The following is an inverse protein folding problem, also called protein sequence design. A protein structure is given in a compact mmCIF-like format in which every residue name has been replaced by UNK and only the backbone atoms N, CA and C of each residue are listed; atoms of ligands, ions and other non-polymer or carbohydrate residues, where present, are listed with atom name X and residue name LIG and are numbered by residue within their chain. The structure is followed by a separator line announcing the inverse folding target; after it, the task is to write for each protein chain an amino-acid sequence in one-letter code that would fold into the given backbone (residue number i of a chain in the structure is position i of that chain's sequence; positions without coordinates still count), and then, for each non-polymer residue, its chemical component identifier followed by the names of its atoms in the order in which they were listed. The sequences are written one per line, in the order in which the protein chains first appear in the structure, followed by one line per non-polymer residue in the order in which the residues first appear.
data_IF_396394677106
#
_entry.id   IF_396394677106
#
_cell.length_a   1.000
_cell.length_b   1.000
_cell.length_c   1.000
_cell.angle_alpha   90.00
_cell.angle_beta   90.00
_cell.angle_gamma   90.00
#
_symmetry.space_group_name_H-M   'P 1'
#
loop_
_entity.id
_entity.type
_entity.pdbx_description
1 polymer ?
#
# COMPACT_ATOMS: atom_id res chain seq x y z
N UNK A 1 11.89 2.21 18.21
CA UNK A 1 12.61 1.52 17.80
C UNK A 1 12.37 1.87 15.92
N UNK A 2 13.59 1.37 15.59
CA UNK A 2 13.66 1.94 13.96
C UNK A 2 12.88 0.83 13.23
N UNK A 3 12.02 0.78 12.53
CA UNK A 3 11.31 -0.34 11.79
C UNK A 3 12.43 -0.57 10.32
N UNK A 4 12.34 -1.79 9.72
CA UNK A 4 13.23 -2.17 8.64
C UNK A 4 12.27 -2.82 7.97
N UNK A 5 12.56 -2.52 6.42
CA UNK A 5 11.53 -2.60 5.47
C UNK A 5 12.20 -3.84 4.74
N UNK A 6 11.92 -5.10 4.74
CA UNK A 6 12.36 -5.91 3.93
C UNK A 6 12.01 -6.36 2.50
N UNK A 7 12.65 -6.14 1.22
CA UNK A 7 11.81 -6.00 0.01
C UNK A 7 12.23 -7.34 -0.32
N UNK A 8 11.17 -8.06 -1.66
CA UNK A 8 11.36 -9.05 -2.77
C UNK A 8 12.35 -8.77 -3.36
N UNK A 9 13.33 -9.44 -3.40
CA UNK A 9 14.46 -9.17 -4.10
C UNK A 9 14.57 -9.57 -5.67
N UNK A 10 13.77 -10.41 -6.41
CA UNK A 10 13.46 -10.61 -7.68
C UNK A 10 12.56 -9.49 -8.41
N UNK A 11 11.48 -8.89 -7.31
CA UNK A 11 10.75 -7.89 -8.31
C UNK A 11 11.18 -6.59 -8.11
N UNK A 12 11.65 -5.90 -7.03
CA UNK A 12 12.48 -5.22 -6.97
C UNK A 12 13.80 -4.79 -7.62
N UNK A 13 14.42 -5.38 -8.04
CA UNK A 13 15.43 -5.66 -8.74
C UNK A 13 15.16 -5.10 -10.49
N UNK A 14 14.29 -6.27 -10.69
CA UNK A 14 13.24 -6.29 -11.92
C UNK A 14 13.02 -4.88 -11.97
N UNK A 15 12.06 -4.31 -11.04
CA UNK A 15 11.57 -2.76 -11.77
C UNK A 15 12.60 -1.93 -11.77
N UNK A 16 13.77 -1.97 -10.55
CA UNK A 16 14.73 -0.81 -10.37
C UNK A 16 15.28 -0.76 -12.17
N UNK A 17 15.95 -1.89 -13.15
CA UNK A 17 16.29 -1.88 -14.23
C UNK A 17 15.61 -2.00 -15.33
N UNK A 18 14.25 -1.58 -14.85
CA UNK A 18 13.01 -1.16 -15.76
C UNK A 18 13.27 0.81 -15.95
N UNK A 19 13.00 0.99 -14.47
CA UNK A 19 13.10 2.24 -14.52
C UNK A 19 14.56 2.94 -14.99
N UNK A 20 15.77 1.99 -14.34
CA UNK A 20 16.92 2.79 -15.47
C UNK A 20 16.83 3.02 -16.39
N UNK A 21 16.37 1.93 -17.16
CA UNK A 21 15.94 2.00 -18.52
C UNK A 21 15.49 2.86 -19.31
N UNK A 22 14.56 3.74 -18.41
CA UNK A 22 13.23 4.76 -19.00
C UNK A 22 14.17 5.79 -18.60
N UNK A 23 13.53 6.53 -19.92
CA UNK A 23 13.72 7.97 -19.96
C UNK A 23 13.20 9.27 -19.18
N UNK A 24 12.37 8.40 -18.22
CA UNK A 24 11.30 9.37 -17.55
C UNK A 24 12.41 9.48 -16.05
N UNK A 25 12.52 11.43 -16.11
CA UNK A 25 13.20 12.05 -15.03
C UNK A 25 12.83 11.79 -13.53
N UNK A 26 10.91 11.82 -13.36
CA UNK A 26 10.59 11.34 -12.42
C UNK A 26 9.83 10.49 -12.30
N UNK A 27 9.41 9.53 -11.32
CA UNK A 27 7.91 8.74 -11.41
C UNK A 27 7.52 8.59 -9.79
N UNK A 28 6.35 8.35 -9.87
CA UNK A 28 5.30 8.08 -8.62
C UNK A 28 4.96 6.43 -9.39
N UNK A 29 4.96 5.57 -7.80
CA UNK A 29 3.88 4.37 -8.02
C UNK A 29 3.50 4.02 -6.29
N UNK A 30 3.10 2.52 -6.53
CA UNK A 30 2.52 2.21 -5.20
C UNK A 30 3.40 1.15 -4.61
N UNK A 31 3.40 1.11 -3.58
CA UNK A 31 4.40 -0.05 -2.61
C UNK A 31 3.01 -1.33 -2.49
N UNK A 32 3.08 -2.56 -2.49
CA UNK A 32 2.45 -3.94 -2.03
C UNK A 32 3.27 -4.42 -1.65
N UNK A 33 2.49 -4.59 -0.16
CA UNK A 33 3.42 -5.43 1.06
C UNK A 33 2.28 -5.61 2.14
N UNK A 34 2.85 -5.75 3.21
CA UNK A 34 2.05 -5.84 4.68
C UNK A 34 3.12 -5.43 5.56
N UNK A 35 2.37 -4.25 6.29
CA UNK A 35 2.78 -3.45 7.37
C UNK A 35 2.04 -4.09 8.69
N UNK A 36 2.55 -4.52 9.78
CA UNK A 36 1.95 -4.87 11.07
C UNK A 36 2.51 -3.76 12.36
N UNK A 37 1.31 -3.88 13.03
CA UNK A 37 1.81 -3.19 14.33
C UNK A 37 2.15 -4.28 15.02
N UNK A 38 2.39 -5.20 15.55
CA UNK A 38 3.21 -6.62 16.17
C UNK A 38 4.70 -6.88 15.03
N UNK A 39 5.07 -5.99 14.42
CA UNK A 39 6.17 -6.12 13.98
C UNK A 39 7.47 -4.72 13.29
N UNK A 40 8.03 -5.29 14.12
CA UNK A 40 9.28 -3.99 13.05
C UNK A 40 9.50 -4.37 11.79
N UNK A 41 9.14 -5.05 11.28
CA UNK A 41 9.58 -5.47 9.61
C UNK A 41 8.10 -4.82 8.94
N UNK A 42 8.45 -4.50 8.00
CA UNK A 42 6.98 -3.73 7.29
C UNK A 42 8.03 -5.20 5.78
N UNK A 43 7.11 -5.34 5.29
CA UNK A 43 7.49 -6.39 4.32
C UNK A 43 7.00 -5.87 2.82
N UNK A 44 7.63 -5.33 1.80
CA UNK A 44 7.72 -4.90 0.22
C UNK A 44 7.74 -6.02 -0.92
N UNK A 45 6.34 -6.68 -1.35
CA UNK A 45 6.08 -7.91 -2.02
C UNK A 45 6.51 -7.27 -3.59
N UNK A 46 6.38 -6.01 -3.86
CA UNK A 46 5.71 -5.52 -5.50
C UNK A 46 5.84 -4.05 -5.40
N UNK A 47 6.40 -3.28 -6.40
CA UNK A 47 6.09 -2.19 -6.86
C UNK A 47 5.38 -1.90 -8.23
N UNK A 48 4.25 -1.26 -8.11
CA UNK A 48 3.68 -0.90 -9.25
C UNK A 48 3.56 0.68 -9.73
N UNK A 49 4.21 0.52 -10.89
CA UNK A 49 4.38 2.11 -11.55
C UNK A 49 2.53 2.68 -11.63
N UNK A 50 2.76 3.94 -11.71
CA UNK A 50 1.57 4.78 -11.56
C UNK A 50 1.19 4.89 -13.14
N UNK A 51 -0.38 4.15 -13.73
CA UNK A 51 0.09 4.40 -15.03
C UNK A 51 0.16 6.02 -15.60
N UNK A 52 0.17 6.98 -17.06
CA UNK A 52 -0.19 7.80 -17.53
C UNK A 52 -1.79 8.24 -16.68
N UNK A 53 -1.61 9.85 -16.86
CA UNK A 53 -3.68 10.70 -16.73
C UNK A 53 -3.67 9.91 -17.88
N UNK A 54 -5.23 10.17 -17.87
CA UNK A 54 -6.21 10.25 -18.81
C UNK A 54 -5.75 10.90 -20.13
N UNK A 55 -4.88 11.95 -19.75
CA UNK A 55 -4.25 13.13 -20.74
C UNK A 55 -2.86 12.85 -21.20
N UNK A 56 -2.71 11.40 -20.76
CA UNK A 56 -0.90 11.11 -20.84
C UNK A 56 0.20 11.55 -21.02
N UNK A 57 -0.48 12.30 -19.25
CA UNK A 57 0.56 13.23 -18.89
C UNK A 57 1.29 12.43 -17.61
N UNK A 58 2.34 12.53 -17.04
CA UNK A 58 2.73 11.64 -15.94
C UNK A 58 2.37 11.74 -14.54
N UNK A 59 2.17 10.83 -13.89
CA UNK A 59 1.63 11.45 -12.51
C UNK A 59 2.52 11.70 -11.45
N UNK A 60 3.36 12.01 -12.29
CA UNK A 60 5.15 12.78 -11.10
C UNK A 60 5.64 13.25 -12.38
N UNK A 61 6.23 14.94 -12.11
CA UNK A 61 6.82 15.53 -13.18
C UNK A 61 7.87 16.31 -11.80
N UNK A 62 9.45 16.59 -13.06
CA UNK A 62 9.78 17.93 -12.44
C UNK A 62 9.19 19.88 -12.37
N UNK A 63 9.02 20.50 -11.05
CA UNK A 63 8.86 21.06 -11.30
C UNK A 63 9.89 22.49 -11.90
N UNK A 64 9.71 23.03 -12.67
CA UNK A 64 10.61 24.05 -13.36
C UNK A 64 10.56 25.27 -12.28
N UNK A 65 11.75 25.82 -11.95
CA UNK A 65 11.69 26.73 -11.26
C UNK A 65 11.65 27.84 -12.73
N UNK A 66 10.96 29.00 -11.62
CA UNK A 66 10.58 30.26 -12.72
C UNK A 66 11.86 30.84 -12.97
N UNK A 67 11.80 31.07 -14.65
CA UNK A 67 12.57 32.06 -15.17
C UNK A 67 12.78 33.28 -14.65
N UNK A 68 13.82 33.56 -13.31
CA UNK A 68 14.10 35.05 -12.57
C UNK A 68 15.06 35.74 -14.06
N UNK A 69 14.59 36.98 -14.68
CA UNK A 69 15.34 37.74 -15.54
C UNK A 69 16.19 38.21 -15.37
N UNK A 70 17.17 38.48 -14.09
CA UNK A 70 18.27 38.70 -13.61
C UNK A 70 19.56 37.70 -13.79
N UNK A 71 19.49 36.60 -14.84
CA UNK A 71 20.15 35.34 -14.50
C UNK A 71 20.60 35.21 -16.19
N UNK A 72 20.75 36.35 -16.99
CA UNK A 72 21.07 35.54 -18.65
C UNK A 72 22.47 35.04 -18.77
N UNK A 73 23.57 35.14 -17.75
CA UNK A 73 25.14 34.23 -18.14
C UNK A 73 25.22 33.35 -16.98
N UNK A 74 24.59 32.04 -17.33
CA UNK A 74 25.89 30.92 -16.86
C UNK A 74 24.60 29.71 -17.30
N UNK A 75 25.01 29.50 -18.31
CA UNK A 75 25.06 27.90 -18.85
C UNK A 75 25.45 26.59 -18.17
N UNK A 76 25.03 26.23 -17.35
CA UNK A 76 25.32 25.19 -16.30
C UNK A 76 24.13 24.64 -15.48
N UNK A 77 23.66 23.61 -16.38
CA UNK A 77 22.77 22.53 -15.48
C UNK A 77 23.15 22.38 -13.34
N UNK A 78 22.17 22.61 -12.88
CA UNK A 78 21.85 22.06 -11.55
C UNK A 78 20.61 23.32 -11.31
N UNK A 79 19.89 24.04 -11.49
CA UNK A 79 18.82 24.22 -10.44
C UNK A 79 17.65 22.89 -9.98
N UNK A 80 17.94 22.58 -9.34
CA UNK A 80 17.05 21.31 -8.89
C UNK A 80 15.38 21.23 -8.34
N UNK A 81 15.14 20.95 -9.58
CA UNK A 81 13.74 21.24 -9.67
C UNK A 81 12.99 19.92 -8.64
N UNK A 82 11.87 20.48 -8.01
CA UNK A 82 10.91 19.49 -6.87
C UNK A 82 10.23 18.88 -7.37
N UNK A 83 9.70 18.27 -7.31
CA UNK A 83 8.71 17.05 -7.72
C UNK A 83 7.41 17.70 -7.42
N UNK A 84 6.29 17.15 -8.51
CA UNK A 84 5.02 18.02 -8.45
C UNK A 84 4.22 16.28 -8.72
N UNK A 85 3.55 16.09 -8.15
CA UNK A 85 2.31 14.79 -7.87
C UNK A 85 1.12 15.08 -8.20
N UNK A 86 0.77 14.76 -8.90
CA UNK A 86 -0.64 14.67 -9.56
C UNK A 86 -1.47 13.73 -8.22
N UNK A 87 -2.08 13.66 -6.86
CA UNK A 87 -2.16 13.57 -5.61
C UNK A 87 -3.32 12.65 -6.16
N UNK A 88 -4.41 13.25 -6.87
CA UNK A 88 -5.65 12.81 -7.35
C UNK A 88 -5.52 11.49 -8.14
N UNK A 89 -4.73 11.61 -8.78
CA UNK A 89 -4.79 10.42 -10.22
C UNK A 89 -3.58 9.36 -8.65
N UNK A 90 -2.69 9.61 -7.85
CA UNK A 90 -2.27 8.53 -7.59
C UNK A 90 -2.86 8.02 -6.48
N UNK A 91 -4.14 8.32 -6.17
CA UNK A 91 -4.76 8.06 -5.01
C UNK A 91 -6.14 6.95 -5.72
N UNK A 92 -6.68 7.63 -6.96
CA UNK A 92 -7.32 6.60 -8.15
C UNK A 92 -6.70 5.08 -8.18
N UNK A 93 -5.39 5.43 -9.01
CA UNK A 93 -4.29 4.18 -8.68
C UNK A 93 -4.33 3.36 -7.85
N UNK A 94 -4.50 4.01 -6.32
CA UNK A 94 -4.59 3.36 -5.15
C UNK A 94 -5.46 2.43 -5.01
N UNK A 95 -6.34 3.18 -5.13
CA UNK A 95 -7.95 2.68 -5.06
C UNK A 95 -8.00 1.28 -5.81
N UNK A 96 -7.36 1.51 -7.20
CA UNK A 96 -7.88 0.53 -7.95
C UNK A 96 -7.21 -0.23 -7.88
N UNK A 97 -5.76 -0.49 -7.56
CA UNK A 97 -4.87 -1.63 -6.95
C UNK A 97 -5.65 -2.33 -5.95
N UNK A 98 -5.40 -1.78 -4.42
CA UNK A 98 -6.35 -1.74 -3.76
C UNK A 98 -7.07 -2.75 -3.48
N UNK A 99 -8.41 -2.86 -4.52
CA UNK A 99 -9.73 -3.71 -5.19
C UNK A 99 -9.00 -4.68 -5.62
N UNK A 100 -7.82 -4.67 -6.78
CA UNK A 100 -7.52 -5.88 -7.39
C UNK A 100 -6.49 -6.88 -6.57
N UNK A 101 -5.94 -6.40 -5.25
CA UNK A 101 -5.32 -7.09 -4.84
C UNK A 101 -5.97 -8.36 -4.18
N UNK A 102 -4.71 -9.21 -3.90
CA UNK A 102 -5.60 -10.65 -3.05
C UNK A 102 -5.52 -10.22 -1.59
N UNK A 103 -6.12 -11.08 -1.02
CA UNK A 103 -5.80 -11.26 0.73
C UNK A 103 -4.51 -11.22 0.73
N UNK A 104 -4.26 -10.94 2.11
CA UNK A 104 -2.75 -11.38 2.70
C UNK A 104 -1.62 -9.69 2.22
N UNK A 105 -2.37 -9.52 1.19
CA UNK A 105 -1.45 -8.22 0.45
C UNK A 105 -2.03 -6.80 0.55
N UNK A 106 -1.17 -5.70 0.93
CA UNK A 106 -2.01 -4.50 0.73
C UNK A 106 -1.39 -3.20 0.39
N UNK A 107 -2.23 -2.10 -0.23
CA UNK A 107 -1.20 -0.65 -0.68
C UNK A 107 -0.42 -0.50 0.72
N UNK A 108 0.44 -0.43 0.84
CA UNK A 108 1.50 0.38 1.91
C UNK A 108 2.00 1.73 1.88
N UNK A 109 1.81 1.90 0.91
CA UNK A 109 2.35 3.03 0.73
C UNK A 109 2.94 3.43 -0.68
N UNK A 110 3.93 4.62 -1.20
CA UNK A 110 4.48 5.05 -2.47
C UNK A 110 6.49 4.73 -2.67
N UNK A 111 6.44 4.47 -4.26
CA UNK A 111 7.49 4.69 -4.84
C UNK A 111 7.83 5.61 -5.17
N UNK A 112 8.87 6.39 -5.22
CA UNK A 112 9.47 7.78 -6.05
C UNK A 112 10.76 7.46 -6.55
N UNK A 113 10.58 7.47 -8.09
CA UNK A 113 11.86 7.66 -8.98
C UNK A 113 12.09 8.86 -8.93
N UNK A 114 13.43 9.22 -8.96
CA UNK A 114 14.16 10.72 -8.99
C UNK A 114 15.32 10.69 -8.97
N UNK A 115 15.83 12.01 -9.42
CA UNK A 115 17.60 12.21 -8.50
C UNK A 115 17.35 12.52 -7.21
N UNK A 116 18.58 12.25 -6.43
CA UNK A 116 18.62 12.63 -4.76
C UNK A 116 18.26 14.24 -4.98
N UNK A 117 18.66 15.33 -5.77
CA UNK A 117 18.57 16.35 -5.59
C UNK A 117 17.14 16.78 -5.84
N UNK A 118 16.21 16.43 -6.68
CA UNK A 118 15.30 16.82 -7.03
C UNK A 118 14.20 16.32 -5.60
N UNK A 119 14.32 14.88 -5.04
CA UNK A 119 13.85 14.27 -3.89
C UNK A 119 13.98 15.22 -2.79
N UNK A 120 15.23 16.05 -2.44
CA UNK A 120 15.67 16.69 -1.64
C UNK A 120 14.86 17.96 -1.38
N UNK A 121 15.00 18.52 -2.75
CA UNK A 121 14.61 19.97 -3.17
C UNK A 121 12.69 19.55 -2.57
N UNK A 122 11.95 18.69 -2.68
CA UNK A 122 10.45 17.92 -2.50
C UNK A 122 10.50 18.27 -0.93
N UNK A 123 8.99 19.17 -0.67
CA UNK A 123 8.98 19.57 0.95
C UNK A 123 8.40 18.29 1.40
N UNK A 124 8.60 17.63 2.49
CA UNK A 124 8.57 16.64 3.22
C UNK A 124 6.60 16.86 3.09
N UNK A 125 6.29 17.55 3.01
CA UNK A 125 4.82 17.80 3.60
C UNK A 125 4.07 16.96 2.37
N UNK A 126 4.24 17.74 1.15
CA UNK A 126 4.21 17.45 -0.11
C UNK A 126 3.79 15.85 -0.41
N UNK A 127 5.19 15.10 0.19
CA UNK A 127 5.20 13.83 0.15
C UNK A 127 4.08 13.11 1.05
N UNK A 128 4.09 13.89 2.14
CA UNK A 128 2.78 13.17 3.41
C UNK A 128 1.93 13.43 2.87
N UNK A 129 1.27 14.46 1.69
CA UNK A 129 -0.18 14.67 1.34
C UNK A 129 -0.53 13.50 0.35
N UNK A 130 0.19 13.36 -0.56
CA UNK A 130 0.03 12.23 -1.42
C UNK A 130 0.39 10.88 -0.42
N UNK A 131 0.61 10.15 0.17
CA UNK A 131 0.68 9.44 1.00
C UNK A 131 -0.92 9.40 2.04
N UNK A 132 -1.24 10.40 2.85
CA UNK A 132 -1.92 10.83 3.00
C UNK A 132 -3.53 10.73 2.11
N UNK A 133 -3.35 10.61 0.89
CA UNK A 133 -4.63 10.83 -0.17
C UNK A 133 -4.78 9.35 -0.67
N UNK A 134 -3.30 8.43 -0.81
CA UNK A 134 -3.59 6.86 -0.22
C UNK A 134 -3.88 6.34 0.75
N UNK A 135 -3.84 6.35 1.52
CA UNK A 135 -4.15 5.97 2.63
C UNK A 135 -5.42 5.87 3.01
N UNK A 136 -6.47 7.55 2.57
CA UNK A 136 -7.83 7.07 2.31
C UNK A 136 -8.41 6.55 1.83
N UNK A 137 -7.76 6.40 0.36
CA UNK A 137 -8.82 5.35 -0.09
C UNK A 137 -8.05 3.79 -0.40
N UNK A 138 -7.09 3.49 0.27
CA UNK A 138 -6.48 2.34 0.37
C UNK A 138 -6.23 1.95 2.44
N UNK A 139 -6.94 2.28 2.94
CA UNK A 139 -7.12 2.07 4.07
C UNK A 139 -6.64 0.47 4.42
N UNK A 140 -5.73 0.32 5.78
CA UNK A 140 -5.24 -0.75 6.25
C UNK A 140 -6.21 -1.52 7.11
N UNK A 141 -6.89 -2.02 6.84
CA UNK A 141 -8.11 -2.94 7.40
C UNK A 141 -7.37 -3.64 8.47
N UNK A 142 -7.68 -3.63 9.73
CA UNK A 142 -7.36 -4.84 10.60
C UNK A 142 -5.94 -4.92 11.31
N UNK A 143 -5.03 -3.87 10.79
CA UNK A 143 -3.58 -3.90 10.85
C UNK A 143 -3.88 -2.68 12.21
N UNK A 144 -4.38 -1.76 12.27
CA UNK A 144 -3.83 -0.92 13.74
C UNK A 144 -2.97 0.34 13.21
N UNK A 145 -2.11 -0.33 12.06
CA UNK A 145 -1.08 0.52 11.75
C UNK A 145 -1.70 2.13 10.73
N UNK A 146 -1.45 2.91 11.77
CA UNK A 146 -1.64 4.48 10.90
C UNK A 146 -0.59 4.70 10.30
N UNK A 147 0.86 4.15 9.52
CA UNK A 147 1.61 4.38 9.27
C UNK A 147 1.72 3.92 7.69
N UNK A 148 2.59 4.46 6.64
CA UNK A 148 2.46 4.53 5.43
C UNK A 148 4.17 4.56 4.79
N UNK A 149 4.30 3.78 3.93
CA UNK A 149 6.01 3.80 3.57
C UNK A 149 6.78 4.83 2.05
N UNK A 150 7.33 5.21 2.52
CA UNK A 150 7.88 5.60 1.18
C UNK A 150 9.09 5.25 0.98
N UNK A 151 9.47 4.95 -0.65
CA UNK A 151 10.65 4.81 -0.74
C UNK A 151 11.31 5.23 -1.83
N UNK A 152 12.43 5.93 -2.11
CA UNK A 152 13.09 6.52 -2.66
C UNK A 152 13.92 6.10 -3.34
N UNK A 153 14.00 5.71 -4.84
CA UNK A 153 14.87 5.06 -5.59
C UNK A 153 15.53 6.37 -6.13
N UNK A 154 16.85 6.45 -5.98
CA UNK A 154 17.47 7.32 -7.00
C UNK A 154 18.87 7.18 -7.75
N UNK A 155 18.56 7.75 -9.44
CA UNK A 155 19.28 7.30 -10.19
C UNK A 155 20.83 8.17 -10.18
N UNK A 156 20.63 9.61 -9.14
CA UNK A 156 21.81 9.63 -9.40
C UNK A 156 21.88 10.69 -7.72
N UNK A 157 23.33 10.14 -6.93
CA UNK A 157 23.87 8.57 -7.28
C UNK A 157 22.58 7.58 -6.74
N UNK A 158 22.95 6.03 -7.72
CA UNK A 158 22.19 5.05 -7.61
C UNK A 158 22.27 4.62 -6.09
N UNK A 159 20.74 4.39 -5.74
CA UNK A 159 20.87 4.32 -4.15
C UNK A 159 19.01 4.31 -3.54
N UNK A 160 19.26 3.34 -2.92
CA UNK A 160 17.40 3.08 -1.95
C UNK A 160 17.75 4.04 -0.70
N UNK A 161 16.20 4.45 -0.04
CA UNK A 161 16.20 5.32 0.80
C UNK A 161 14.81 4.99 1.21
N UNK A 162 14.54 3.89 1.96
CA UNK A 162 13.26 3.96 3.15
C UNK A 162 12.84 4.84 4.17
N UNK A 163 11.33 5.64 4.09
CA UNK A 163 10.77 6.72 5.15
C UNK A 163 9.64 5.54 5.58
N UNK A 164 9.11 6.27 6.32
CA UNK A 164 7.85 5.68 7.42
C UNK A 164 7.17 6.62 7.53
N UNK A 165 6.07 7.13 6.99
CA UNK A 165 5.38 8.57 7.31
C UNK A 165 3.98 8.12 8.38
N UNK A 166 4.64 8.57 9.54
CA UNK A 166 3.15 8.67 10.61
C UNK A 166 2.26 9.60 10.45
N UNK A 167 1.09 8.88 9.60
CA UNK A 167 -0.25 9.84 9.21
C UNK A 167 -0.83 10.64 9.81
N UNK A 168 -0.64 10.90 11.31
CA UNK A 168 -1.13 11.30 12.48
C UNK A 168 -0.34 12.50 12.38
N UNK A 169 1.05 12.83 12.51
CA UNK A 169 1.81 13.56 12.59
C UNK A 169 2.52 13.88 10.77
N UNK A 170 2.35 13.17 10.00
CA UNK A 170 2.91 13.42 8.42
C UNK A 170 4.70 13.37 8.84
N UNK A 171 4.45 12.68 9.71
CA UNK A 171 5.72 12.88 9.70
C UNK A 171 7.32 11.87 9.35
N UNK A 172 8.15 11.80 8.52
CA UNK A 172 9.04 10.99 8.10
C UNK A 172 9.90 10.87 8.62
N UNK A 173 10.16 9.51 8.74
CA UNK A 173 11.58 8.22 9.97
C UNK A 173 12.19 7.44 9.13
N UNK A 174 13.51 7.72 8.98
CA UNK A 174 14.37 6.92 7.85
C UNK A 174 14.13 5.91 8.32
N UNK A 175 14.31 4.26 7.67
CA UNK A 175 13.75 3.23 7.91
C UNK A 175 14.90 2.12 7.17
N UNK A 176 15.75 1.18 7.76
CA UNK A 176 16.34 0.57 6.84
C UNK A 176 15.41 -0.66 6.18
N UNK A 177 16.45 -0.78 4.71
CA UNK A 177 16.23 -1.66 3.81
C UNK A 177 16.75 -2.66 3.29
N UNK A 178 16.35 -3.92 3.33
CA UNK A 178 16.77 -6.05 3.17
C UNK A 178 16.30 -6.30 1.75
N UNK A 179 17.04 -6.55 0.96
CA UNK A 179 16.89 -7.74 0.33
C UNK A 179 16.24 -8.97 0.86
N UNK A 180 15.32 -9.58 0.52
CA UNK A 180 15.00 -11.03 0.49
C UNK A 180 14.18 -12.14 -0.16
N UNK A 181 14.65 -12.86 -0.57
CA UNK A 181 13.30 -13.99 -1.42
C UNK A 181 12.12 -14.01 -0.44
N UNK A 182 11.02 -13.07 -0.26
CA UNK A 182 10.00 -12.78 0.50
C UNK A 182 8.73 -13.47 -0.18
N UNK A 183 8.80 -13.81 -1.03
CA UNK A 183 7.87 -14.79 -1.81
C UNK A 183 7.92 -16.40 -1.63
N UNK A 184 8.74 -16.76 -1.42
CA UNK A 184 8.81 -17.87 -0.93
C UNK A 184 8.92 -18.65 0.57
N UNK A 185 8.50 -17.27 1.52
CA UNK A 185 7.82 -17.35 2.47
C UNK A 185 6.42 -17.22 2.29
N UNK A 186 5.82 -17.14 1.45
CA UNK A 186 4.52 -17.15 1.66
C UNK A 186 3.03 -18.07 1.62
N UNK A 187 2.66 -17.86 2.36
CA UNK A 187 1.59 -19.39 2.44
C UNK A 187 0.03 -18.82 1.46
N UNK A 188 -0.36 -20.09 0.71
CA UNK A 188 -0.97 -19.66 -0.21
C UNK A 188 -2.62 -19.83 0.40
N UNK A 189 -3.58 -18.94 0.78
CA UNK A 189 -5.00 -19.80 1.68
C UNK A 189 -5.86 -19.53 0.73
N UNK A 190 -6.41 -20.57 0.62
CA UNK A 190 -7.90 -20.13 -0.21
C UNK A 190 -9.19 -20.34 0.51
N UNK A 191 -9.71 -18.92 1.12
CA UNK A 191 -10.72 -19.17 0.96
C UNK A 191 -12.15 -18.94 0.78
N UNK A 192 -13.37 -19.42 1.17
CA UNK A 192 -14.68 -19.45 0.01
C UNK A 192 -15.50 -19.43 1.47
N UNK A 193 -16.17 -17.90 0.98
CA UNK A 193 -17.51 -17.55 2.20
C UNK A 193 -18.84 -17.37 1.05
N UNK A 194 -19.78 -17.96 1.19
CA UNK A 194 -21.01 -17.74 0.84
C UNK A 194 -22.08 -17.45 1.93
N UNK A 195 -22.32 -16.45 1.44
CA UNK A 195 -23.62 -15.02 2.29
C UNK A 195 -24.63 -15.08 1.44
N UNK A 196 -25.57 -15.06 2.04
CA UNK A 196 -27.50 -14.71 1.84
C UNK A 196 -27.31 -13.03 1.99
N UNK A 197 -27.74 -11.86 1.69
CA UNK A 197 -28.08 -11.10 2.43
C UNK A 197 -29.74 -10.66 1.98
N UNK A 198 -30.07 -10.37 2.71
CA UNK A 198 -31.79 -9.69 2.24
C UNK A 198 -32.13 -8.08 3.11
N UNK A 199 -31.63 -7.37 1.80
CA UNK A 199 -31.44 -6.06 2.06
C UNK A 199 -33.22 -5.49 2.15
N UNK A 200 -34.22 -5.01 3.47
CA UNK A 200 -35.23 -4.36 3.58
C UNK A 200 -35.13 -2.95 2.96
N UNK A 201 -35.79 -2.86 1.79
CA UNK A 201 -36.34 -1.58 0.78
C UNK A 201 -36.92 -0.70 2.08
N UNK A 202 -36.52 -0.08 3.10
CA UNK A 202 -36.89 1.21 3.52
C UNK A 202 -36.58 2.49 2.87
N UNK A 203 -37.71 3.31 2.08
CA UNK A 203 -38.07 4.52 1.60
C UNK A 203 -37.15 5.72 2.23
N UNK A 204 -37.14 5.53 3.69
CA UNK A 204 -36.76 6.56 4.33
C UNK A 204 -34.73 6.75 4.56
N UNK A 205 -34.40 5.56 3.91
CA UNK A 205 -32.85 5.36 3.78
C UNK A 205 -32.53 5.69 2.68
N UNK A 206 -31.44 6.23 2.11
CA UNK A 206 -30.67 5.97 0.89
C UNK A 206 -29.76 4.46 0.95
N UNK A 207 -30.09 3.57 -0.30
CA UNK A 207 -29.99 2.32 0.03
C UNK A 207 -28.66 2.35 -0.80
N UNK A 208 -27.59 2.88 -1.39
CA UNK A 208 -25.83 2.83 -0.33
C UNK A 208 -25.74 2.52 1.07
N UNK A 209 -26.57 2.93 2.54
CA UNK A 209 -26.24 3.31 3.82
C UNK A 209 -26.97 1.84 3.78
N UNK A 210 -27.69 1.60 3.69
CA UNK A 210 -28.69 0.17 3.87
C UNK A 210 -27.94 -0.73 3.46
N UNK A 211 -27.10 -0.86 1.94
CA UNK A 211 -26.31 -1.66 1.94
C UNK A 211 -24.62 -1.75 2.53
N UNK A 212 -24.25 -0.55 2.93
CA UNK A 212 -23.12 -0.15 3.65
C UNK A 212 -23.51 -1.06 5.20
N UNK A 213 -24.48 -1.06 5.71
CA UNK A 213 -24.62 -1.68 7.10
C UNK A 213 -24.83 -2.96 6.90
N UNK A 214 -25.43 -3.65 5.83
CA UNK A 214 -25.60 -5.22 5.58
C UNK A 214 -24.20 -5.79 5.29
N UNK A 215 -23.06 -5.12 4.63
CA UNK A 215 -22.26 -5.35 4.57
C UNK A 215 -20.77 -5.19 5.46
N UNK A 216 -21.10 -4.59 6.23
CA UNK A 216 -20.70 -4.06 7.47
C UNK A 216 -21.03 -5.49 8.44
N UNK A 217 -22.25 -5.93 8.79
CA UNK A 217 -22.44 -6.84 9.35
C UNK A 217 -22.21 -7.82 9.23
N UNK A 218 -22.28 -8.62 7.56
CA UNK A 218 -21.21 -9.58 6.79
C UNK A 218 -19.66 -9.94 6.99
N UNK A 219 -19.16 -8.26 7.54
CA UNK A 219 -17.91 -8.50 7.66
C UNK A 219 -17.43 -8.78 9.12
N UNK A 220 -17.97 -8.09 10.20
CA UNK A 220 -17.86 -8.50 11.27
C UNK A 220 -18.20 -10.15 11.43
N UNK A 221 -19.67 -10.48 11.17
CA UNK A 221 -19.83 -11.86 11.13
C UNK A 221 -18.52 -13.19 10.48
N UNK A 222 -17.56 -12.80 9.71
CA UNK A 222 -16.28 -13.37 9.00
C UNK A 222 -15.52 -13.48 10.39
N UNK A 223 -15.06 -11.30 10.30
CA UNK A 223 -14.15 -11.95 11.29
C UNK A 223 -14.20 -12.17 12.86
N UNK A 224 -15.64 -12.98 12.80
CA UNK A 224 -15.65 -13.26 14.34
C UNK A 224 -15.69 -15.17 14.13
N UNK A 225 -15.39 -15.61 13.25
CA UNK A 225 -16.03 -16.56 12.55
C UNK A 225 -14.64 -17.82 12.91
N UNK A 226 -14.77 -18.68 13.87
CA UNK A 226 -13.49 -19.63 13.74
C UNK A 226 -13.40 -20.02 12.69
N UNK A 227 -12.09 -20.25 12.45
CA UNK A 227 -11.76 -20.83 10.68
C UNK A 227 -10.90 -22.18 11.01
N UNK A 228 -11.47 -23.43 10.19
CA UNK A 228 -10.33 -24.87 9.85
C UNK A 228 -9.85 -24.70 8.87
N UNK A 229 -8.21 -24.79 8.77
CA UNK A 229 -7.24 -25.08 8.09
C UNK A 229 -7.21 -26.51 7.63
N UNK A 230 -7.23 -26.66 6.21
CA UNK A 230 -7.20 -28.39 6.14
C UNK A 230 -7.58 -29.38 6.80
N UNK A 231 -9.06 -28.76 7.16
CA UNK A 231 -10.15 -29.59 8.27
C UNK A 231 -9.36 -29.48 9.98
N UNK A 232 -8.27 -28.73 10.27
CA UNK A 232 -7.63 -28.69 11.35
C UNK A 232 -8.23 -27.22 12.21
N UNK A 233 -8.70 -27.22 13.45
CA UNK A 233 -9.04 -25.55 13.68
C UNK A 233 -8.02 -25.18 14.14
N UNK A 234 -7.69 -23.74 13.77
CA UNK A 234 -6.78 -23.00 14.03
C UNK A 234 -6.80 -22.16 14.99
N UNK A 235 -5.31 -22.71 15.95
CA UNK A 235 -5.18 -22.23 17.15
C UNK A 235 -4.00 -21.59 17.19
N UNK A 236 -3.87 -20.01 17.16
CA UNK A 236 -2.71 -19.34 17.29
C UNK A 236 -1.11 -19.81 17.80
N UNK A 237 -1.24 -21.06 17.98
CA UNK A 237 0.26 -21.60 18.15
C UNK A 237 0.68 -22.31 16.71
N UNK A 238 -0.74 -22.87 15.78
CA UNK A 238 -0.17 -23.66 14.69
C UNK A 238 0.78 -22.85 13.42
N UNK A 239 1.70 -23.50 13.68
CA UNK A 239 2.79 -23.97 12.35
C UNK A 239 1.90 -24.40 11.28
N UNK A 240 1.84 -23.61 10.10
CA UNK A 240 1.31 -24.70 9.24
C UNK A 240 2.48 -24.85 8.38
N UNK A 241 3.27 -25.38 8.53
CA UNK A 241 4.36 -26.17 7.87
C UNK A 241 4.20 -26.37 6.34
N UNK A 242 2.99 -26.83 6.02
CA UNK A 242 2.88 -27.78 4.69
C UNK A 242 2.55 -26.51 3.76
N UNK A 243 3.61 -27.71 2.44
CA UNK A 243 3.76 -26.92 0.77
C UNK A 243 2.44 -26.80 0.18
N UNK A 244 1.93 -25.86 -0.41
CA UNK A 244 0.87 -25.78 -1.03
C UNK A 244 -0.37 -25.05 -0.64
N UNK A 245 -1.39 -24.73 -1.94
CA UNK A 245 -2.40 -24.20 -1.24
C UNK A 245 -3.57 -24.42 -0.18
N UNK A 246 -3.58 -23.78 0.98
CA UNK A 246 -4.31 -24.50 2.14
C UNK A 246 -5.96 -24.10 2.04
N UNK A 247 -6.77 -24.91 2.24
CA UNK A 247 -8.03 -24.41 2.46
C UNK A 247 -8.84 -23.99 3.41
N UNK A 248 -9.19 -22.93 3.80
CA UNK A 248 -9.79 -22.63 4.90
C UNK A 248 -11.35 -22.51 4.83
N UNK A 249 -11.61 -23.17 5.53
CA UNK A 249 -13.56 -23.29 6.58
C UNK A 249 -13.56 -22.26 7.48
N UNK A 250 -15.09 -21.32 7.54
CA UNK A 250 -15.32 -21.01 8.46
C UNK A 250 -16.45 -21.37 8.92
N UNK A 251 -16.33 -21.52 10.25
CA UNK A 251 -16.80 -22.04 10.89
C UNK A 251 -17.83 -20.88 11.66
N UNK A 252 -19.36 -20.30 10.78
CA UNK A 252 -19.76 -19.46 11.11
C UNK A 252 -20.88 -19.82 12.37
N UNK A 253 -21.16 -19.25 12.89
CA UNK A 253 -22.29 -19.28 14.15
C UNK A 253 -23.70 -19.59 13.10
N UNK A 254 -24.51 -20.65 13.40
CA UNK A 254 -25.77 -20.66 12.54
C UNK A 254 -26.47 -19.56 13.17
N UNK A 255 -27.39 -19.01 12.31
CA UNK A 255 -28.43 -18.48 13.07
C UNK A 255 -28.88 -18.96 13.98
N UNK A 256 -29.10 -18.13 15.57
CA UNK A 256 -29.83 -18.58 17.02
C UNK A 256 -29.17 -19.49 17.10
N UNK A 257 -27.67 -18.47 18.18
CA UNK A 257 -27.31 -18.86 19.46
C UNK A 257 -27.92 -17.53 20.26
N UNK A 258 -28.58 -17.49 20.78
CA UNK A 258 -29.44 -16.60 22.31
C UNK A 258 -28.42 -17.50 23.04
N UNK A 259 -27.88 -16.49 23.88
CA UNK A 259 -27.21 -17.24 25.02
C UNK A 259 -27.98 -17.56 25.82
N UNK A 260 -28.20 -19.23 26.27
CA UNK A 260 -29.39 -19.73 26.99
C UNK A 260 -28.69 -19.56 28.53
N UNK A 261 -29.40 -18.55 28.77
CA UNK A 261 -29.02 -18.19 30.71
C UNK A 261 -28.95 -19.45 31.19
N UNK A 262 -27.89 -20.44 32.04
CA UNK A 262 -28.02 -20.93 33.03
C UNK A 262 -26.89 -20.20 33.76
#
# INVERSE_FOLDING_TARGET
MVKTVVGEEAQLKALEETLSASASPAQVGLVVGKLSASSDRALAYSLIPTPPTDSGAPACSLLRAAPNPKAAKAASSDASSSLDFDVDWVAEHARQVSRMLLGGMTVIGIYIWASEASFKATSPAVLSQVLRAVSQVAPLYGTGVDERLLIHISYSPRRWACRICDMSSGRLRPCDFKYTKLLASLQTFRCTYNFEIRLPVVQAEPFKKVISKAISHLTKQVQNAKALIDGVLFLDDMDNTLEGPHNVEFLVPFKNNLPAEV
#
